data_IF_262508031783
#
_entry.id   IF_262508031783
#
_cell.length_a   1.000
_cell.length_b   1.000
_cell.length_c   1.000
_cell.angle_alpha   90.00
_cell.angle_beta   90.00
_cell.angle_gamma   90.00
#
_symmetry.space_group_name_H-M   'P 1'
#
loop_
_entity.id
_entity.type
_entity.pdbx_description
1 polymer ?
#
# COMPACT_ATOMS: atom_id res chain seq x y z
N UNK A 1 -5.47 -5.57 -23.42
CA UNK A 1 -5.19 -3.86 -23.01
C UNK A 1 -3.46 -4.47 -22.98
N UNK A 2 -2.67 -3.46 -23.34
CA UNK A 2 -1.32 -3.19 -22.61
C UNK A 2 -1.39 -3.20 -21.21
N UNK A 3 -0.51 -4.51 -20.41
CA UNK A 3 -0.29 -4.82 -19.24
C UNK A 3 0.11 -3.67 -18.81
N UNK A 4 -0.18 -2.79 -17.84
CA UNK A 4 -0.20 -2.01 -17.03
C UNK A 4 0.92 -2.03 -15.82
N UNK A 5 2.01 -3.13 -16.08
CA UNK A 5 2.99 -4.22 -15.26
C UNK A 5 3.68 -3.12 -14.68
N UNK A 6 4.35 -2.25 -15.72
CA UNK A 6 5.59 -1.45 -15.07
C UNK A 6 5.44 -0.25 -14.83
N UNK A 7 3.86 0.25 -14.79
CA UNK A 7 3.64 1.96 -14.14
C UNK A 7 2.85 1.88 -13.04
N UNK A 8 3.36 2.92 -11.90
CA UNK A 8 2.51 3.55 -10.97
C UNK A 8 1.94 4.83 -11.47
N UNK A 9 0.86 5.07 -11.43
CA UNK A 9 -0.21 5.84 -11.41
C UNK A 9 -0.11 6.87 -10.64
N UNK A 10 -0.15 8.62 -10.51
CA UNK A 10 0.09 9.59 -9.58
C UNK A 10 -1.31 10.26 -9.16
N UNK A 11 -2.21 11.04 -8.31
CA UNK A 11 -2.60 11.38 -8.52
C UNK A 11 -2.91 12.86 -9.69
N UNK A 12 -1.92 13.16 -9.70
CA UNK A 12 -2.13 14.36 -10.85
C UNK A 12 -2.01 14.11 -12.15
N UNK A 13 -2.05 12.12 -12.38
CA UNK A 13 -2.66 11.77 -13.47
C UNK A 13 -1.01 11.89 -14.30
N UNK A 14 -0.12 12.17 -13.96
CA UNK A 14 1.27 11.38 -13.81
C UNK A 14 1.53 9.89 -14.08
N UNK A 15 2.88 9.39 -14.12
CA UNK A 15 2.96 8.16 -13.93
C UNK A 15 4.91 7.94 -13.61
N UNK A 16 5.18 6.84 -13.12
CA UNK A 16 6.39 6.84 -12.55
C UNK A 16 6.34 5.56 -12.95
N UNK A 17 7.16 5.14 -13.99
CA UNK A 17 8.00 3.46 -15.04
C UNK A 17 8.43 2.66 -14.14
N UNK A 18 9.04 1.53 -14.16
CA UNK A 18 9.54 0.43 -14.00
C UNK A 18 10.68 0.75 -14.01
N UNK A 19 11.08 0.65 -15.64
CA UNK A 19 11.94 0.82 -16.34
C UNK A 19 11.50 1.56 -17.80
N UNK A 20 12.34 3.27 -17.86
CA UNK A 20 12.48 4.22 -18.70
C UNK A 20 12.79 3.53 -20.06
N UNK A 21 13.71 2.62 -20.49
CA UNK A 21 13.88 2.22 -21.13
C UNK A 21 12.79 1.40 -21.91
N UNK A 22 11.91 0.55 -21.06
CA UNK A 22 11.11 0.30 -21.50
C UNK A 22 9.45 0.83 -21.82
N UNK A 23 9.37 2.08 -22.22
CA UNK A 23 8.96 3.30 -22.35
C UNK A 23 9.03 2.96 -23.96
N UNK A 24 7.68 2.89 -24.26
CA UNK A 24 7.49 3.37 -26.28
C UNK A 24 8.43 4.34 -26.47
N UNK A 25 9.23 4.46 -28.08
CA UNK A 25 9.72 5.01 -28.28
C UNK A 25 9.33 7.08 -28.95
N UNK A 26 7.80 7.05 -28.90
CA UNK A 26 6.77 7.48 -29.60
C UNK A 26 6.83 8.81 -28.29
N UNK A 27 6.66 7.79 -26.70
CA UNK A 27 6.43 8.99 -25.55
C UNK A 27 7.88 9.37 -25.03
N UNK A 28 8.97 8.13 -25.31
CA UNK A 28 10.22 8.55 -24.92
C UNK A 28 11.01 10.01 -26.24
N UNK A 29 10.47 10.17 -27.11
CA UNK A 29 10.86 11.34 -27.98
C UNK A 29 10.04 13.33 -26.37
N UNK A 30 8.96 12.85 -26.10
CA UNK A 30 8.36 13.83 -24.91
C UNK A 30 9.05 13.68 -23.79
N UNK A 31 10.04 12.65 -23.84
CA UNK A 31 10.58 13.30 -22.46
C UNK A 31 11.55 13.97 -22.34
N UNK A 32 11.64 15.05 -21.26
CA UNK A 32 13.01 15.98 -21.21
C UNK A 32 13.97 14.96 -20.30
N UNK A 33 15.74 15.43 -20.38
CA UNK A 33 16.83 14.76 -20.04
C UNK A 33 16.71 14.70 -18.68
N UNK A 34 15.74 16.13 -18.38
CA UNK A 34 15.38 16.10 -16.52
C UNK A 34 14.30 14.88 -15.82
N UNK A 35 13.70 14.74 -16.50
CA UNK A 35 12.24 13.72 -16.31
C UNK A 35 12.88 12.40 -16.58
N UNK A 36 13.64 12.02 -17.68
CA UNK A 36 14.84 10.86 -17.22
C UNK A 36 15.29 10.60 -15.90
N UNK A 37 16.13 11.40 -15.82
CA UNK A 37 17.25 11.31 -14.74
C UNK A 37 16.55 11.21 -13.25
N UNK A 38 15.20 12.19 -13.06
CA UNK A 38 14.78 11.88 -11.81
C UNK A 38 14.02 10.82 -12.12
N UNK A 39 13.30 10.22 -13.06
CA UNK A 39 13.13 8.33 -12.83
C UNK A 39 13.57 7.65 -12.70
N UNK A 40 15.55 7.54 -12.91
CA UNK A 40 16.08 6.79 -12.73
C UNK A 40 16.62 6.72 -11.62
N UNK A 41 16.78 8.06 -10.98
CA UNK A 41 17.15 8.39 -9.53
C UNK A 41 15.56 7.48 -8.33
N UNK A 42 14.24 7.53 -9.31
CA UNK A 42 13.58 6.81 -8.32
C UNK A 42 13.19 4.99 -8.67
N UNK A 43 13.62 4.65 -9.58
CA UNK A 43 13.80 3.75 -10.07
C UNK A 43 13.77 2.10 -9.10
N UNK A 44 14.18 2.28 -8.29
CA UNK A 44 14.56 1.22 -7.59
C UNK A 44 13.40 1.34 -6.45
N UNK A 45 12.73 2.60 -5.80
CA UNK A 45 11.55 2.52 -5.11
C UNK A 45 10.58 2.28 -6.08
N UNK A 46 10.42 3.02 -7.85
CA UNK A 46 9.37 2.63 -8.11
C UNK A 46 8.88 1.14 -8.34
N UNK A 47 10.14 0.24 -8.65
CA UNK A 47 10.11 -1.21 -8.64
C UNK A 47 9.21 -2.04 -7.30
N UNK A 48 9.66 -1.03 -6.88
CA UNK A 48 9.08 -1.83 -4.80
C UNK A 48 7.73 -1.64 -4.93
N UNK A 49 7.46 -0.18 -5.06
CA UNK A 49 6.01 0.08 -5.16
C UNK A 49 5.25 -0.90 -6.17
N UNK A 50 6.08 -0.51 -7.42
CA UNK A 50 5.25 -2.09 -8.29
C UNK A 50 4.88 -3.55 -7.76
N UNK A 51 5.88 -3.93 -7.70
CA UNK A 51 5.85 -5.62 -6.90
C UNK A 51 5.28 -5.18 -5.69
N UNK A 52 4.94 -4.60 -4.62
CA UNK A 52 4.76 -4.95 -3.04
C UNK A 52 3.63 -4.31 -3.23
N UNK A 53 3.08 -3.29 -3.92
CA UNK A 53 1.94 -2.52 -3.78
C UNK A 53 0.72 -2.68 -5.09
N UNK A 54 1.22 -2.41 -6.32
CA UNK A 54 0.51 -1.99 -7.46
C UNK A 54 0.16 -3.42 -8.05
N UNK A 55 0.77 -4.79 -7.78
CA UNK A 55 0.72 -5.66 -8.42
C UNK A 55 -0.28 -6.78 -7.56
N UNK A 56 0.29 -6.53 -6.18
CA UNK A 56 -0.75 -7.39 -5.58
C UNK A 56 -2.29 -6.60 -5.40
N UNK A 57 -2.00 -4.54 -5.31
CA UNK A 57 -3.90 -4.56 -6.01
C UNK A 57 -4.70 -4.71 -7.14
N UNK A 58 -4.27 -4.96 -7.94
CA UNK A 58 -4.76 -5.18 -9.20
C UNK A 58 -4.94 -6.83 -9.34
N UNK A 59 -3.93 -7.42 -9.01
CA UNK A 59 -4.60 -8.92 -8.64
C UNK A 59 -5.46 -9.45 -7.63
N UNK A 60 -5.65 -8.60 -6.68
CA UNK A 60 -6.59 -8.67 -5.22
C UNK A 60 -7.86 -8.52 -6.01
N UNK A 61 -7.72 -7.04 -6.38
CA UNK A 61 -9.11 -6.16 -7.10
C UNK A 61 -9.86 -5.87 -5.73
N UNK A 62 -9.00 -5.04 -4.49
CA UNK A 62 -10.27 -5.00 -3.89
C UNK A 62 -11.56 -3.86 -3.78
N UNK A 63 -12.29 -3.81 -3.55
CA UNK A 63 -13.64 -3.24 -3.79
C UNK A 63 -13.22 -2.29 -2.55
N UNK A 64 -14.40 -1.15 -2.93
CA UNK A 64 -14.23 0.87 -2.37
C UNK A 64 -14.00 0.11 -0.67
N UNK A 65 -15.28 -0.78 0.06
CA UNK A 65 -15.22 -1.07 1.28
C UNK A 65 -14.29 -1.77 1.56
N UNK A 66 -13.73 -2.66 0.98
CA UNK A 66 -12.16 -3.33 1.51
C UNK A 66 -11.21 -2.60 1.71
N UNK A 67 -10.97 -1.50 1.02
CA UNK A 67 -9.69 -0.72 0.74
C UNK A 67 -10.17 0.47 1.78
N UNK A 68 -11.48 1.11 2.23
CA UNK A 68 -12.14 1.63 3.35
C UNK A 68 -11.67 1.08 4.10
N UNK A 69 -11.59 -0.41 4.87
CA UNK A 69 -12.00 -0.96 5.73
C UNK A 69 -9.78 -1.28 5.78
N UNK A 70 -9.09 -1.46 5.08
CA UNK A 70 -7.82 -1.72 5.61
C UNK A 70 -7.24 -0.75 5.33
N UNK A 71 -7.44 0.77 5.50
CA UNK A 71 -6.56 2.07 5.78
C UNK A 71 -6.96 2.69 6.96
N UNK A 72 -8.31 1.89 7.67
CA UNK A 72 -8.58 2.43 9.08
C UNK A 72 -7.81 1.08 9.73
N UNK A 73 -8.02 0.21 9.06
CA UNK A 73 -6.94 -0.88 10.37
C UNK A 73 -5.29 -0.03 10.06
N UNK A 74 -4.79 0.07 9.27
CA UNK A 74 -3.88 0.85 8.79
C UNK A 74 -3.05 1.96 9.89
N UNK A 75 -4.26 2.80 9.30
CA UNK A 75 -3.94 3.86 10.65
C UNK A 75 -4.17 4.04 11.77
N UNK A 76 -4.60 2.60 12.56
CA UNK A 76 -4.95 2.19 13.78
C UNK A 76 -3.73 0.95 14.00
N UNK A 77 -2.69 0.95 13.29
CA UNK A 77 -1.43 0.29 13.83
C UNK A 77 -0.64 0.86 14.85
N UNK A 78 -0.86 -0.82 15.84
CA UNK A 78 -0.33 -0.27 17.35
C UNK A 78 0.99 0.43 17.35
N UNK A 79 1.65 -0.26 16.36
CA UNK A 79 3.48 0.18 16.46
C UNK A 79 3.17 1.81 15.79
N UNK A 80 2.45 2.38 14.98
CA UNK A 80 2.63 3.87 15.11
C UNK A 80 2.27 4.55 16.44
N UNK A 81 1.79 4.08 17.14
CA UNK A 81 1.48 4.57 18.77
C UNK A 81 2.21 4.23 19.76
N UNK A 82 3.37 3.69 19.44
CA UNK A 82 4.11 3.18 20.51
C UNK A 82 5.46 3.61 20.57
N UNK A 83 5.75 4.06 19.46
CA UNK A 83 7.24 4.49 19.61
C UNK A 83 7.70 6.12 18.47
N UNK A 84 7.53 6.70 19.76
CA UNK A 84 8.61 8.29 19.05
C UNK A 84 9.28 8.52 20.53
N UNK A 85 10.38 7.94 21.06
CA UNK A 85 11.32 8.62 21.89
C UNK A 85 10.85 7.83 23.61
N UNK A 86 10.15 6.36 23.17
CA UNK A 86 10.07 5.93 24.94
C UNK A 86 8.82 6.03 25.66
N UNK A 87 7.98 7.03 25.21
CA UNK A 87 6.73 7.89 25.47
C UNK A 87 5.62 7.61 24.95
N UNK A 88 4.82 6.41 25.74
CA UNK A 88 3.23 6.09 24.66
C UNK A 88 2.57 7.25 23.82
N UNK A 89 2.46 7.09 22.76
CA UNK A 89 1.46 8.39 22.67
C UNK A 89 -0.43 8.59 22.69
N UNK A 90 -0.20 6.93 22.93
CA UNK A 90 -1.69 7.11 23.93
C UNK A 90 -1.48 6.29 25.00
N UNK A 91 -2.49 6.45 26.08
CA UNK A 91 -3.12 5.96 27.46
C UNK A 91 -3.23 4.79 26.91
N UNK A 92 -3.28 3.76 28.21
CA UNK A 92 -4.18 2.07 27.91
C UNK A 92 -5.62 2.56 27.53
N UNK A 93 -6.48 3.61 28.11
CA UNK A 93 -7.59 3.62 27.83
C UNK A 93 -7.88 3.91 26.30
N UNK A 94 -7.13 4.54 26.10
CA UNK A 94 -7.22 5.50 24.35
C UNK A 94 -6.64 3.91 23.41
N UNK A 95 -5.47 3.14 23.77
CA UNK A 95 -5.36 1.94 23.06
C UNK A 95 -6.51 1.10 23.06
N UNK A 96 -7.34 1.12 24.25
CA UNK A 96 -8.59 0.23 24.77
C UNK A 96 -9.55 0.11 23.40
N UNK A 97 -10.03 1.76 23.28
CA UNK A 97 -10.59 2.62 22.16
C UNK A 97 -10.55 2.27 20.70
N UNK A 98 -8.86 2.18 20.56
CA UNK A 98 -8.41 1.74 19.22
C UNK A 98 -8.77 0.21 19.12
N UNK A 99 -8.60 -0.81 19.71
CA UNK A 99 -8.51 -1.60 19.62
C UNK A 99 -9.91 -2.31 19.58
N UNK A 100 -10.98 -1.52 19.94
CA UNK A 100 -12.63 -1.51 20.30
C UNK A 100 -12.94 -1.73 18.61
N UNK A 101 -12.16 -0.28 18.27
CA UNK A 101 -12.47 0.32 16.74
C UNK A 101 -12.41 -0.59 15.64
N UNK A 102 -10.96 -1.53 15.99
CA UNK A 102 -10.07 -2.59 15.05
C UNK A 102 -10.85 -3.58 14.83
N UNK A 103 -11.80 -3.94 16.08
CA UNK A 103 -12.83 -5.19 16.20
C UNK A 103 -13.88 -4.94 15.64
N UNK A 104 -14.28 -3.87 15.87
CA UNK A 104 -15.88 -3.52 14.70
C UNK A 104 -15.53 -3.40 13.39
N UNK A 105 -14.41 -3.14 12.54
CA UNK A 105 -13.89 -2.59 11.44
C UNK A 105 -13.78 -4.17 10.79
N UNK A 106 -13.15 -4.80 12.01
CA UNK A 106 -13.16 -6.55 11.42
C UNK A 106 -14.05 -7.27 11.38
N UNK A 107 -14.96 -6.86 12.31
CA UNK A 107 -16.15 -7.53 12.24
C UNK A 107 -17.70 -7.17 11.16
N UNK A 108 -17.32 -5.57 10.78
CA UNK A 108 -18.24 -4.97 9.48
C UNK A 108 -17.58 -5.69 8.31
N UNK A 109 -16.46 -5.97 7.91
CA UNK A 109 -15.74 -6.63 6.94
C UNK A 109 -16.31 -8.09 6.84
N UNK A 110 -16.38 -8.99 7.71
CA UNK A 110 -16.94 -10.36 8.19
C UNK A 110 -18.29 -10.33 7.29
N UNK A 111 -19.29 -9.04 8.11
CA UNK A 111 -20.72 -8.89 8.03
C UNK A 111 -21.04 -8.61 6.41
N UNK A 112 -19.93 -8.16 5.94
CA UNK A 112 -19.69 -7.40 4.36
C UNK A 112 -19.97 -9.00 3.30
N UNK A 113 -18.72 -9.62 3.45
CA UNK A 113 -18.32 -10.56 2.98
C UNK A 113 -19.50 -11.79 3.24
N UNK A 114 -20.27 -12.34 4.06
CA UNK A 114 -21.85 -12.96 4.22
C UNK A 114 -22.76 -12.25 3.68
N UNK A 115 -22.76 -10.90 3.46
CA UNK A 115 -24.26 -10.22 2.47
C UNK A 115 -23.70 -10.14 0.82
N UNK A 116 -22.68 -10.23 0.66
CA UNK A 116 -22.40 -9.89 -0.65
C UNK A 116 -21.79 -11.42 -1.08
N UNK A 117 -22.06 -12.51 -0.75
CA UNK A 117 -21.92 -13.95 -1.13
C UNK A 117 -20.30 -14.54 -1.54
N UNK A 118 -19.45 -13.74 -0.66
CA UNK A 118 -18.10 -14.15 -0.97
C UNK A 118 -18.08 -15.76 0.08
N UNK A 119 -17.52 -16.68 -1.15
CA UNK A 119 -17.09 -17.84 -0.80
C UNK A 119 -16.32 -18.65 -0.01
N UNK A 120 -15.33 -17.39 -0.05
CA UNK A 120 -14.11 -18.33 1.30
C UNK A 120 -14.10 -16.84 2.00
N UNK A 121 -14.51 -16.20 3.05
CA UNK A 121 -14.36 -14.69 3.47
C UNK A 121 -13.03 -14.68 4.36
N UNK A 122 -12.46 -15.75 5.06
CA UNK A 122 -11.33 -15.81 5.68
C UNK A 122 -10.00 -15.35 5.24
N UNK A 123 -9.99 -16.49 3.55
CA UNK A 123 -8.74 -16.24 2.78
C UNK A 123 -8.67 -14.84 1.92
N UNK A 124 -9.96 -14.19 1.66
CA UNK A 124 -10.52 -12.67 1.15
C UNK A 124 -9.94 -11.43 2.25
N UNK A 125 -10.01 -12.09 3.49
CA UNK A 125 -9.51 -11.53 4.47
C UNK A 125 -8.38 -11.50 4.98
N UNK A 126 -7.65 -12.52 4.83
CA UNK A 126 -6.15 -12.60 5.06
C UNK A 126 -5.43 -12.06 3.79
N UNK A 127 -5.79 -12.32 2.60
CA UNK A 127 -5.01 -11.77 1.55
C UNK A 127 -5.54 -10.19 1.85
N UNK A 128 -6.57 -9.34 1.84
CA UNK A 128 -6.42 -8.18 2.12
C UNK A 128 -5.14 -7.46 3.29
N UNK A 129 -5.68 -8.04 4.23
CA UNK A 129 -4.41 -7.88 5.26
C UNK A 129 -2.74 -8.03 4.91
N UNK A 130 -2.62 -8.97 4.19
CA UNK A 130 -1.41 -9.17 3.32
C UNK A 130 -0.83 -8.08 2.80
N UNK A 131 -1.63 -7.03 1.86
CA UNK A 131 -1.27 -5.83 1.27
C UNK A 131 -0.91 -4.61 2.06
N UNK A 132 -1.13 -4.83 4.14
CA UNK A 132 -0.69 -3.74 4.72
C UNK A 132 0.52 -4.08 4.62
N UNK A 133 1.06 -5.39 4.80
CA UNK A 133 3.09 -5.60 4.28
C UNK A 133 3.83 -5.36 3.37
N UNK A 134 3.53 -4.82 2.14
CA UNK A 134 4.12 -3.92 1.16
C UNK A 134 4.21 -2.84 1.29
N UNK A 135 2.91 -2.29 1.71
CA UNK A 135 2.99 -0.54 2.07
C UNK A 135 3.95 -0.78 3.40
N UNK A 136 4.24 -1.59 4.42
CA UNK A 136 5.39 -1.62 5.37
C UNK A 136 6.75 -1.26 5.00
N UNK A 137 6.76 -2.42 4.16
CA UNK A 137 8.31 -2.62 3.11
C UNK A 137 8.21 -1.09 2.54
N UNK A 138 7.98 -0.54 1.74
CA UNK A 138 7.71 0.85 1.35
C UNK A 138 8.28 1.65 2.16
N UNK A 139 7.68 1.81 3.08
CA UNK A 139 7.81 2.55 4.54
C UNK A 139 9.33 2.37 5.22
N UNK A 140 9.84 1.09 5.31
CA UNK A 140 10.75 1.12 6.05
C UNK A 140 11.81 0.64 4.94
N UNK A 141 12.02 0.42 3.51
CA UNK A 141 12.54 0.63 2.90
C UNK A 141 13.62 2.00 2.68
N UNK A 142 12.97 3.34 3.14
CA UNK A 142 13.23 4.51 2.57
C UNK A 142 14.10 4.79 4.41
N UNK A 143 14.04 4.13 5.27
CA UNK A 143 15.17 4.07 6.84
C UNK A 143 16.82 3.81 5.79
N UNK A 144 17.33 4.28 6.19
CA UNK A 144 19.09 3.39 5.67
C UNK A 144 18.89 2.73 7.29
N UNK A 145 19.38 1.36 7.19
CA UNK A 145 19.58 0.29 7.76
C UNK A 145 20.87 1.55 8.79
N UNK A 146 20.50 1.53 10.24
CA UNK A 146 21.51 1.84 10.80
C UNK A 146 21.86 0.84 11.66
N UNK A 147 22.88 -0.29 11.03
CA UNK A 147 22.87 -1.70 12.26
C UNK A 147 23.77 -1.16 13.12
N UNK A 148 22.71 -1.69 14.59
CA UNK A 148 23.75 -1.64 15.91
C UNK A 148 24.67 -2.83 15.60
#
# INVERSE_FOLDING_TARGET
MPAHDNVWFLSDRTCLVRNVDAIPEEIKLHLTPKTSMAQQLLYPLTAVLIDEIAQPLRKLRPTPEEVAALKVLMLMKPTIIRESEGIPLANPEELRILSDVRDKVLTGLHAYYFTSGEENPEERLSDLLMLSGGVAVCHFGSSPFFPG
#
